data_IF_062755213173
#
_entry.id   IF_062755213173
#
_cell.length_a   1.000
_cell.length_b   1.000
_cell.length_c   1.000
_cell.angle_alpha   90.00
_cell.angle_beta   90.00
_cell.angle_gamma   90.00
#
_symmetry.space_group_name_H-M   'P 1'
#
loop_
_entity.id
_entity.type
_entity.pdbx_description
1 polymer ?
#
# COMPACT_ATOMS: atom_id res chain seq x y z
N UNK A 1 9.28 -16.05 -5.26
CA UNK A 1 8.44 -14.56 -5.11
C UNK A 1 9.10 -13.69 -3.92
N UNK A 2 9.28 -12.52 -4.31
CA UNK A 2 10.16 -11.27 -3.10
C UNK A 2 9.53 -11.38 -1.33
N UNK A 3 8.59 -11.77 -1.39
CA UNK A 3 7.71 -11.78 0.16
C UNK A 3 8.83 -12.03 1.26
N UNK A 4 8.94 -11.29 2.52
CA UNK A 4 9.95 -11.63 3.37
C UNK A 4 9.29 -13.04 4.07
N UNK A 5 9.97 -13.78 4.90
CA UNK A 5 9.66 -14.95 5.54
C UNK A 5 8.26 -14.70 6.91
N UNK A 6 8.30 -13.16 7.22
CA UNK A 6 7.41 -12.78 8.71
C UNK A 6 6.21 -12.51 8.30
N UNK A 7 5.91 -11.94 7.21
CA UNK A 7 5.17 -11.17 6.22
C UNK A 7 3.60 -12.39 5.96
N UNK A 8 2.37 -11.85 5.69
CA UNK A 8 1.39 -12.90 5.39
C UNK A 8 1.25 -12.89 3.54
N UNK A 9 2.37 -12.01 3.14
CA UNK A 9 1.94 -12.24 1.46
C UNK A 9 2.52 -13.50 1.00
N UNK A 10 2.85 -13.98 1.87
CA UNK A 10 4.63 -15.38 1.50
C UNK A 10 3.04 -16.32 1.35
N UNK A 11 1.93 -16.35 1.88
CA UNK A 11 1.27 -17.35 2.03
C UNK A 11 0.01 -17.14 1.25
N UNK A 12 -0.10 -16.22 0.81
CA UNK A 12 -1.08 -15.43 0.32
C UNK A 12 -0.39 -16.01 -1.78
N UNK A 13 0.81 -15.65 -1.70
CA UNK A 13 1.04 -15.94 -3.28
C UNK A 13 1.34 -17.95 -3.03
N UNK A 14 2.17 -18.10 -2.22
CA UNK A 14 1.99 -19.79 -2.19
C UNK A 14 0.94 -20.72 -2.62
N UNK A 15 0.16 -20.37 -1.46
CA UNK A 15 -1.29 -20.71 -1.97
C UNK A 15 -1.88 -20.59 -3.23
N UNK A 16 -2.12 -19.40 -3.93
CA UNK A 16 -2.49 -19.10 -4.96
C UNK A 16 -1.74 -20.01 -6.09
N UNK A 17 -0.64 -20.21 -5.92
CA UNK A 17 0.61 -20.99 -7.47
C UNK A 17 0.46 -22.31 -6.79
N UNK A 18 -0.02 -22.94 -5.81
CA UNK A 18 -0.51 -24.15 -5.47
C UNK A 18 -1.83 -24.58 -5.66
N UNK A 19 -3.10 -23.84 -5.64
CA UNK A 19 -4.13 -23.95 -6.61
C UNK A 19 -4.12 -23.87 -8.27
N UNK A 20 -3.24 -23.04 -8.71
CA UNK A 20 -3.14 -23.02 -9.83
C UNK A 20 -2.58 -23.60 -10.14
N UNK A 21 -0.91 -24.06 -10.25
CA UNK A 21 -0.29 -24.91 -10.54
C UNK A 21 0.79 -25.32 -9.69
N UNK A 22 0.30 -26.63 -9.24
CA UNK A 22 0.98 -27.10 -8.10
C UNK A 22 2.15 -27.90 -8.18
N UNK A 23 2.72 -28.32 -9.61
CA UNK A 23 4.35 -28.70 -9.88
C UNK A 23 5.07 -27.83 -10.26
N UNK A 24 4.46 -26.66 -10.24
CA UNK A 24 5.49 -25.16 -9.97
C UNK A 24 6.55 -25.58 -8.89
N UNK A 25 7.84 -25.31 -9.11
CA UNK A 25 8.96 -25.08 -7.69
C UNK A 25 8.68 -23.85 -7.44
N UNK A 26 8.64 -23.21 -5.98
CA UNK A 26 8.49 -22.10 -5.32
C UNK A 26 9.52 -21.66 -4.93
N UNK A 27 10.47 -20.85 -5.28
CA UNK A 27 11.33 -19.77 -5.03
C UNK A 27 11.36 -18.93 -4.38
N UNK A 28 11.63 -18.65 -2.88
CA UNK A 28 11.59 -17.71 -1.92
C UNK A 28 12.62 -17.26 -1.02
N UNK A 29 13.62 -16.62 -2.24
CA UNK A 29 14.76 -16.06 -1.96
C UNK A 29 15.20 -15.23 -0.37
N UNK A 30 13.93 -14.91 0.29
CA UNK A 30 13.61 -14.51 1.70
C UNK A 30 13.95 -15.29 2.93
N UNK A 31 14.02 -16.61 2.55
CA UNK A 31 13.87 -17.40 3.75
C UNK A 31 14.83 -18.79 3.22
N UNK A 32 15.77 -18.28 2.24
CA UNK A 32 16.83 -19.17 1.73
C UNK A 32 18.43 -18.48 1.98
N UNK A 33 18.25 -17.41 1.59
CA UNK A 33 19.67 -16.41 1.33
C UNK A 33 20.16 -16.22 2.85
N UNK A 34 21.26 -15.28 2.85
CA UNK A 34 22.03 -14.48 3.89
C UNK A 34 21.35 -13.24 4.09
N UNK A 35 20.74 -12.36 3.18
CA UNK A 35 20.40 -11.22 3.38
C UNK A 35 19.11 -10.83 4.21
N UNK A 36 19.61 -10.41 5.56
CA UNK A 36 18.71 -10.38 6.67
C UNK A 36 18.00 -9.12 6.83
N UNK A 37 18.53 -7.85 6.15
CA UNK A 37 18.16 -6.50 6.26
C UNK A 37 18.15 -5.95 5.21
N UNK A 38 17.27 -4.41 5.13
CA UNK A 38 17.69 -3.32 3.97
C UNK A 38 18.72 -2.98 3.51
N UNK A 39 19.54 -3.10 4.73
CA UNK A 39 21.42 -2.02 4.42
C UNK A 39 22.07 -4.01 3.59
N UNK A 40 22.04 -4.77 3.93
CA UNK A 40 22.47 -5.95 3.58
C UNK A 40 22.01 -6.13 2.14
N UNK A 41 20.77 -6.07 1.60
CA UNK A 41 20.39 -5.96 0.46
C UNK A 41 21.33 -4.94 -0.83
N UNK A 42 21.29 -3.35 -0.33
CA UNK A 42 21.54 -2.42 -0.66
C UNK A 42 23.28 -2.91 -0.86
N UNK A 43 23.52 -3.06 0.03
CA UNK A 43 25.40 -3.97 -0.05
C UNK A 43 25.59 -4.84 -0.88
N UNK A 44 25.18 -5.33 -0.72
CA UNK A 44 24.79 -6.87 -2.06
C UNK A 44 24.40 -6.21 -3.35
N UNK A 45 23.48 -5.23 -3.45
CA UNK A 45 23.26 -4.60 -4.59
C UNK A 45 24.79 -3.98 -5.40
N UNK A 46 25.36 -3.12 -4.15
CA UNK A 46 26.90 -2.39 -4.71
C UNK A 46 27.74 -2.96 -4.90
N UNK A 47 27.56 -4.43 -3.90
CA UNK A 47 29.07 -5.50 -4.46
C UNK A 47 28.88 -5.99 -5.97
N UNK A 48 27.40 -6.26 -6.24
CA UNK A 48 27.16 -6.81 -7.56
C UNK A 48 27.02 -5.90 -9.07
N UNK A 49 27.25 -4.62 -8.63
CA UNK A 49 27.25 -2.94 -9.49
C UNK A 49 25.53 -3.05 -10.03
N UNK A 50 24.76 -3.53 -8.66
CA UNK A 50 23.46 -3.29 -9.62
C UNK A 50 22.72 -1.77 -9.11
N UNK A 51 22.71 -1.25 -10.19
CA UNK A 51 22.00 0.28 -9.96
C UNK A 51 20.38 0.21 -8.97
N UNK A 52 20.83 0.73 -8.37
CA UNK A 52 19.33 0.92 -7.13
C UNK A 52 19.25 2.78 -6.67
N UNK A 53 17.51 2.78 -6.39
CA UNK A 53 17.88 4.18 -6.31
C UNK A 53 17.59 4.04 -4.53
N UNK A 54 17.39 2.97 -3.91
CA UNK A 54 17.03 2.96 -2.40
C UNK A 54 18.46 3.57 -1.74
N UNK A 55 17.83 4.22 -0.67
CA UNK A 55 18.88 4.61 0.42
C UNK A 55 18.41 4.01 2.23
N UNK A 56 19.27 3.59 2.54
CA UNK A 56 19.49 3.45 3.99
C UNK A 56 18.04 3.87 4.84
N UNK A 57 18.37 5.25 4.30
CA UNK A 57 17.19 6.58 4.83
C UNK A 57 15.60 6.08 4.62
N UNK A 58 15.54 5.37 3.49
CA UNK A 58 13.82 5.26 3.63
C UNK A 58 13.65 4.35 4.46
N UNK A 59 12.26 4.83 6.13
CA UNK A 59 12.28 4.23 7.34
C UNK A 59 11.06 3.27 6.88
N UNK A 60 10.02 4.00 5.79
CA UNK A 60 8.67 2.76 5.91
C UNK A 60 8.97 1.44 5.15
N UNK A 61 8.12 0.95 5.17
CA UNK A 61 7.94 -0.53 3.99
C UNK A 61 6.39 0.13 3.69
N UNK A 62 6.14 0.02 2.52
CA UNK A 62 5.34 0.36 1.98
C UNK A 62 4.51 -0.32 0.87
N UNK A 63 3.29 -0.72 0.70
CA UNK A 63 2.52 -0.94 -0.29
C UNK A 63 1.37 0.04 -1.01
N UNK A 64 1.05 -0.29 -2.57
CA UNK A 64 0.56 0.91 -2.55
C UNK A 64 0.02 0.38 -4.09
N UNK A 65 -1.56 0.44 -4.19
CA UNK A 65 -2.55 0.00 -5.24
C UNK A 65 -3.67 0.93 -5.25
N UNK A 66 -4.43 0.91 -6.27
CA UNK A 66 -5.64 1.54 -6.81
C UNK A 66 -6.74 1.81 -5.19
N UNK A 67 -6.84 0.60 -4.38
CA UNK A 67 -7.34 0.98 -2.93
C UNK A 67 -6.57 1.28 -2.00
N UNK A 68 -5.90 1.00 -1.58
CA UNK A 68 -5.13 1.71 -0.68
C UNK A 68 -3.47 1.44 -0.59
N UNK A 69 -2.85 2.61 0.19
CA UNK A 69 -1.36 2.44 1.41
C UNK A 69 -1.07 1.56 1.88
N UNK A 70 -0.41 0.59 2.39
CA UNK A 70 0.18 -0.05 4.08
C UNK A 70 1.64 0.93 4.09
N UNK A 71 1.69 0.93 5.43
CA UNK A 71 2.47 1.40 6.14
C UNK A 71 2.68 0.45 7.36
N UNK A 72 4.53 0.08 7.66
CA UNK A 72 5.21 -0.17 8.70
C UNK A 72 6.21 0.07 8.77
N UNK A 73 6.82 -0.31 9.74
CA UNK A 73 8.22 -1.04 10.25
C UNK A 73 8.93 0.73 10.29
N UNK A 74 10.13 1.64 10.86
CA UNK A 74 10.72 2.34 11.45
C UNK A 74 10.26 2.34 12.82
N UNK A 75 9.63 3.71 13.56
CA UNK A 75 9.11 3.80 14.56
C UNK A 75 7.44 3.62 14.79
N UNK A 76 7.13 3.43 13.66
CA UNK A 76 5.49 2.73 13.72
C UNK A 76 5.15 1.02 14.28
N UNK A 77 6.69 0.68 14.67
CA UNK A 77 6.66 -0.75 15.30
C UNK A 77 6.24 -0.70 16.82
N UNK A 78 6.58 0.57 17.36
CA UNK A 78 6.22 0.69 18.93
C UNK A 78 5.08 1.54 18.91
N UNK A 79 3.85 0.83 19.28
CA UNK A 79 2.66 1.27 19.58
C UNK A 79 2.26 2.72 20.30
N UNK A 80 3.52 2.65 21.53
CA UNK A 80 2.91 4.02 22.06
C UNK A 80 3.52 5.32 21.53
N UNK A 81 3.88 4.95 19.86
CA UNK A 81 4.28 6.08 19.02
C UNK A 81 3.47 6.90 18.10
N UNK A 82 3.17 7.75 18.49
CA UNK A 82 1.96 8.80 17.73
C UNK A 82 2.46 8.64 16.18
N UNK A 83 1.52 8.43 15.10
CA UNK A 83 1.94 8.32 13.65
C UNK A 83 2.79 9.96 13.20
N UNK A 84 4.04 10.59 13.06
CA UNK A 84 4.57 11.42 12.49
C UNK A 84 3.40 11.79 10.72
N UNK A 85 3.57 13.16 10.78
CA UNK A 85 2.94 13.67 9.47
C UNK A 85 3.52 12.97 8.31
N UNK A 86 4.65 12.55 8.11
CA UNK A 86 5.97 12.11 7.23
C UNK A 86 5.55 10.72 6.93
N UNK A 87 4.22 10.03 7.18
CA UNK A 87 3.58 8.65 7.55
C UNK A 87 2.05 8.90 6.08
N UNK A 88 1.72 9.48 6.19
CA UNK A 88 0.41 10.31 5.44
C UNK A 88 1.06 10.11 4.26
N UNK A 89 0.34 9.66 3.14
CA UNK A 89 1.01 9.77 1.57
C UNK A 89 -0.40 10.10 0.39
N UNK A 90 -1.70 9.84 1.18
CA UNK A 90 -2.60 9.89 0.04
C UNK A 90 -3.56 10.89 0.91
N UNK A 91 -3.78 11.31 1.98
CA UNK A 91 -4.72 12.13 3.07
C UNK A 91 -3.51 13.28 3.90
N UNK A 92 -4.26 13.89 4.37
CA UNK A 92 -4.00 15.01 5.25
C UNK A 92 -4.56 14.74 6.52
N UNK A 93 -3.42 15.19 7.55
CA UNK A 93 -3.97 15.62 8.79
C UNK A 93 -5.53 15.78 9.19
N UNK A 94 -6.81 15.22 10.14
CA UNK A 94 -7.92 15.97 10.45
C UNK A 94 -7.80 17.37 10.13
N UNK A 95 -6.48 18.45 11.56
CA UNK A 95 -5.98 19.03 11.41
C UNK A 95 -5.72 20.11 10.67
N UNK A 96 -5.26 19.39 9.32
CA UNK A 96 -5.48 20.50 7.97
C UNK A 96 -6.52 20.17 6.90
N UNK A 97 -7.35 19.33 7.50
CA UNK A 97 -8.37 19.37 6.80
C UNK A 97 -8.72 20.61 5.79
N UNK A 98 -9.53 20.81 4.80
CA UNK A 98 -10.08 22.43 4.57
C UNK A 98 -11.90 22.27 5.39
N UNK A 99 -11.92 23.92 5.89
CA UNK A 99 -13.05 23.75 6.94
C UNK A 99 -14.44 23.77 6.05
N UNK A 100 -14.45 24.21 5.13
CA UNK A 100 -15.39 23.82 3.86
C UNK A 100 -15.91 22.55 3.51
N UNK A 101 -17.20 21.32 3.77
CA UNK A 101 -17.36 20.48 3.29
C UNK A 101 -17.93 20.67 1.55
N UNK A 102 -17.40 19.36 1.18
CA UNK A 102 -17.63 18.96 -0.37
C UNK A 102 -18.86 17.94 -0.14
N UNK A 103 -19.80 17.99 -0.76
CA UNK A 103 -20.88 17.03 -0.75
C UNK A 103 -20.86 16.10 -2.66
N UNK A 104 -20.47 14.89 -1.91
CA UNK A 104 -20.19 13.92 -3.10
C UNK A 104 -21.59 12.85 -3.38
N UNK A 105 -22.09 12.84 -4.66
CA UNK A 105 -23.14 12.50 -4.93
C UNK A 105 -22.80 10.94 -5.43
N UNK A 106 -22.74 9.04 -5.27
CA UNK A 106 -22.59 7.81 -5.80
C UNK A 106 -23.32 7.28 -5.62
N UNK A 107 -23.95 7.33 -7.53
CA UNK A 107 -24.51 6.54 -7.76
C UNK A 107 -24.44 4.79 -8.14
N UNK A 108 -25.34 3.98 -7.89
CA UNK A 108 -25.18 2.60 -7.38
C UNK A 108 -26.06 2.04 -8.43
N UNK A 109 -25.48 0.85 -8.97
CA UNK A 109 -26.80 -0.06 -9.73
C UNK A 109 -26.23 -1.27 -9.39
N UNK A 110 -27.21 -2.26 -8.80
CA UNK A 110 -26.80 -3.67 -8.05
C UNK A 110 -25.49 -3.70 -7.03
N UNK A 111 -25.14 -2.97 -5.99
CA UNK A 111 -24.33 -2.62 -5.63
C UNK A 111 -22.99 -2.66 -6.01
N UNK A 112 -22.85 -2.22 -7.30
CA UNK A 112 -21.80 -1.25 -7.83
C UNK A 112 -21.90 0.02 -8.18
N UNK A 113 -20.92 0.84 -7.91
CA UNK A 113 -20.93 2.27 -7.91
C UNK A 113 -20.46 2.30 -9.46
N UNK A 114 -21.28 3.35 -10.18
CA UNK A 114 -21.52 3.77 -11.31
C UNK A 114 -21.32 5.11 -11.66
N UNK A 115 -21.31 6.21 -10.82
CA UNK A 115 -21.45 7.50 -11.30
C UNK A 115 -20.78 8.28 -9.64
N UNK A 116 -20.39 9.21 -10.12
CA UNK A 116 -20.14 10.62 -9.13
C UNK A 116 -20.58 11.88 -9.52
N UNK A 117 -21.42 12.69 -9.00
CA UNK A 117 -22.07 13.59 -9.13
C UNK A 117 -22.73 13.41 -9.89
N UNK A 118 -23.76 12.73 -10.46
CA UNK A 118 -24.80 12.59 -11.64
C UNK A 118 -23.73 12.62 -12.61
N UNK A 119 -22.40 12.46 -12.83
CA UNK A 119 -21.63 11.79 -14.41
C UNK A 119 -21.14 10.44 -14.26
N UNK A 120 -21.54 9.77 -15.11
CA UNK A 120 -21.59 8.53 -15.19
C UNK A 120 -19.91 8.13 -15.68
N UNK A 121 -19.04 7.73 -14.47
CA UNK A 121 -17.79 7.47 -15.02
C UNK A 121 -17.26 6.09 -14.82
N UNK A 122 -17.75 5.58 -16.17
CA UNK A 122 -17.31 3.90 -15.88
C UNK A 122 -15.75 3.96 -16.14
N UNK A 123 -15.17 2.64 -14.50
CA UNK A 123 -14.02 3.32 -14.54
C UNK A 123 -13.08 2.02 -15.60
N UNK A 124 -12.39 2.38 -16.45
CA UNK A 124 -11.89 1.28 -17.47
C UNK A 124 -10.88 0.22 -16.85
N UNK A 125 -10.99 0.29 -15.49
CA UNK A 125 -10.16 -0.54 -15.01
C UNK A 125 -10.79 -1.81 -13.97
N UNK A 126 -12.29 -1.75 -14.10
CA UNK A 126 -13.24 -2.87 -13.53
C UNK A 126 -13.36 -2.48 -12.25
N UNK A 127 -14.79 -2.32 -12.00
CA UNK A 127 -15.20 -1.79 -11.14
C UNK A 127 -14.88 -1.25 -9.06
N UNK A 128 -13.60 -0.89 -9.72
CA UNK A 128 -12.95 0.08 -8.34
C UNK A 128 -13.05 1.73 -9.38
N UNK A 129 -13.84 2.60 -8.32
CA UNK A 129 -13.73 3.94 -8.74
C UNK A 129 -12.56 4.25 -8.04
N UNK A 130 -11.49 5.04 -8.40
CA UNK A 130 -10.46 6.01 -8.08
C UNK A 130 -11.31 7.25 -8.44
N UNK A 131 -11.57 8.26 -7.88
CA UNK A 131 -12.03 9.11 -7.72
C UNK A 131 -10.61 9.88 -6.86
N UNK A 132 -9.77 10.62 -7.75
CA UNK A 132 -8.44 10.90 -7.51
C UNK A 132 -8.90 12.83 -6.96
N UNK A 133 -10.30 13.15 -7.61
CA UNK A 133 -10.82 14.43 -7.27
C UNK A 133 -12.07 14.53 -5.96
N UNK A 134 -11.97 12.96 -5.46
CA UNK A 134 -12.75 13.33 -4.16
C UNK A 134 -11.43 13.74 -3.21
N UNK A 135 -11.29 14.54 -2.04
CA UNK A 135 -10.55 15.59 -1.27
C UNK A 135 -10.35 13.67 -0.19
N UNK A 136 -9.24 13.19 0.16
CA UNK A 136 -9.41 12.52 1.21
C UNK A 136 -8.77 13.38 1.96
N UNK A 137 -9.48 14.22 2.46
CA UNK A 137 -9.17 15.10 3.71
C UNK A 137 -10.90 15.34 4.15
N UNK A 138 -10.50 14.04 5.31
CA UNK A 138 -12.13 13.64 6.37
C UNK A 138 -11.71 14.64 7.41
N UNK A 139 -12.54 15.51 8.02
CA UNK A 139 -12.32 16.33 9.55
C UNK A 139 -13.48 15.15 9.46
N UNK A 140 -13.43 14.20 11.31
CA UNK A 140 -14.43 14.04 12.50
C UNK A 140 -14.48 14.66 12.85
N UNK A 141 -15.88 15.63 13.57
CA UNK A 141 -16.35 16.44 14.01
C UNK A 141 -15.60 15.59 15.96
N UNK A 142 -15.13 16.41 16.56
CA UNK A 142 -14.85 15.76 18.05
C UNK A 142 -15.89 16.07 18.53
N UNK A 143 -16.91 14.95 19.31
CA UNK A 143 -17.63 14.44 20.23
C UNK A 143 -18.12 15.70 20.91
#
# INVERSE_FOLDING_TARGET
HGATGKGNDQVRFELTYKAFAPDLTIIAPWREWNIRSREDAIDYAALKNIPITQTKGKIYSRDRNLWHISHEGGELEDPWNEPEEKVFVLTVSPEDAPDKPEYVEIGFERGIPLSLDNNIRICKFGRIFYFPEIPQHFRTSPL
#
